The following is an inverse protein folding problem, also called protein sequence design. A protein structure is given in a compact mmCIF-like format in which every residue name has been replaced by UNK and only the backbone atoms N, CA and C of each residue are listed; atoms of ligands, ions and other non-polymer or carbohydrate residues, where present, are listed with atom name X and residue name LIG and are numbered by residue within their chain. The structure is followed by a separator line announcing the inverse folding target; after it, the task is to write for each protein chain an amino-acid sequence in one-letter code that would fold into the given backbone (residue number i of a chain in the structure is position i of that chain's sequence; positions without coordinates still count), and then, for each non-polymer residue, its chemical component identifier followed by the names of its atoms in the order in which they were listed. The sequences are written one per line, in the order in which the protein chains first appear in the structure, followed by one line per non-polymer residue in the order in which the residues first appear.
data_IF_568183820002
#
_entry.id   IF_568183820002
#
_cell.length_a   1.000
_cell.length_b   1.000
_cell.length_c   1.000
_cell.angle_alpha   90.00
_cell.angle_beta   90.00
_cell.angle_gamma   90.00
#
_symmetry.space_group_name_H-M   'P 1'
#
loop_
_entity.id
_entity.type
_entity.pdbx_description
1 polymer ?
#
# COMPACT_ATOMS: atom_id res chain seq x y z
N UNK A 1 -29.21 -64.60 -18.48
CA UNK A 1 -28.39 -63.74 -19.01
C UNK A 1 -27.53 -64.68 -19.48
N UNK A 2 -27.28 -64.86 -20.55
CA UNK A 2 -26.07 -66.27 -21.41
C UNK A 2 -24.98 -65.81 -21.32
N UNK A 3 -23.93 -66.77 -21.22
CA UNK A 3 -22.38 -66.87 -21.05
C UNK A 3 -22.44 -66.07 -22.72
N UNK A 4 -23.02 -66.22 -23.32
CA UNK A 4 -22.68 -65.80 -24.69
C UNK A 4 -23.17 -64.41 -25.22
N UNK A 5 -23.74 -63.40 -23.97
CA UNK A 5 -23.62 -62.27 -23.92
C UNK A 5 -22.18 -61.30 -24.24
N UNK A 6 -21.24 -62.06 -23.46
CA UNK A 6 -19.85 -61.67 -23.31
C UNK A 6 -19.28 -61.64 -24.34
N UNK A 7 -18.99 -62.19 -25.47
CA UNK A 7 -18.53 -62.71 -26.52
C UNK A 7 -18.88 -61.94 -28.02
N UNK A 8 -19.03 -60.57 -27.83
CA UNK A 8 -19.53 -59.56 -29.06
C UNK A 8 -17.71 -59.28 -29.56
N UNK A 9 -17.23 -60.40 -30.58
CA UNK A 9 -16.19 -59.47 -30.86
C UNK A 9 -16.05 -58.07 -31.43
N UNK A 10 -14.94 -57.46 -30.63
CA UNK A 10 -14.14 -56.64 -30.99
C UNK A 10 -14.30 -56.60 -32.53
N UNK A 11 -14.91 -55.87 -32.83
CA UNK A 11 -14.61 -55.33 -34.40
C UNK A 11 -13.05 -54.07 -34.31
N UNK A 12 -12.70 -54.32 -35.58
CA UNK A 12 -11.06 -54.19 -35.84
C UNK A 12 -11.53 -52.48 -35.55
N UNK A 13 -10.77 -52.24 -34.52
CA UNK A 13 -10.79 -50.52 -34.08
C UNK A 13 -10.28 -49.77 -34.98
N UNK A 14 -10.92 -49.21 -35.75
CA UNK A 14 -10.17 -48.16 -37.09
C UNK A 14 -9.11 -47.51 -35.81
N UNK A 15 -7.67 -47.28 -36.49
CA UNK A 15 -6.46 -46.42 -35.97
C UNK A 15 -7.07 -44.92 -36.59
N UNK A 16 -7.16 -43.95 -35.03
CA UNK A 16 -7.88 -42.65 -35.44
C UNK A 16 -6.58 -41.90 -35.39
N UNK A 17 -6.69 -40.49 -35.56
CA UNK A 17 -5.11 -39.43 -35.48
C UNK A 17 -5.45 -39.54 -34.13
N UNK A 18 -4.26 -38.42 -33.49
CA UNK A 18 -4.11 -37.66 -32.23
C UNK A 18 -5.84 -36.96 -31.84
N UNK A 19 -5.84 -36.19 -33.19
CA UNK A 19 -6.64 -34.82 -33.30
C UNK A 19 -8.07 -35.12 -33.02
N UNK A 20 -8.24 -36.35 -34.04
CA UNK A 20 -9.65 -36.92 -33.70
C UNK A 20 -9.61 -37.97 -32.46
N UNK A 21 -8.82 -38.33 -32.04
CA UNK A 21 -8.87 -38.61 -30.82
C UNK A 21 -9.36 -37.91 -29.69
N UNK A 22 -8.98 -36.54 -29.45
CA UNK A 22 -9.16 -35.62 -28.97
C UNK A 22 -10.41 -34.97 -28.95
N UNK A 23 -11.08 -34.87 -29.97
CA UNK A 23 -12.13 -34.42 -30.63
C UNK A 23 -13.33 -35.10 -29.93
N UNK A 24 -13.23 -36.70 -30.24
CA UNK A 24 -14.22 -37.74 -30.02
C UNK A 24 -14.09 -37.94 -28.05
N UNK A 25 -13.18 -37.90 -27.71
CA UNK A 25 -13.04 -37.69 -26.56
C UNK A 25 -13.38 -35.97 -25.86
N UNK A 26 -13.79 -35.10 -26.50
CA UNK A 26 -14.68 -33.82 -25.81
C UNK A 26 -15.69 -33.96 -25.92
N UNK A 27 -15.69 -34.32 -27.07
CA UNK A 27 -17.56 -35.19 -27.97
C UNK A 27 -18.26 -35.92 -26.91
N UNK A 28 -17.87 -37.12 -26.66
CA UNK A 28 -18.66 -37.99 -25.35
C UNK A 28 -18.35 -37.06 -23.70
N UNK A 29 -17.29 -36.50 -23.87
CA UNK A 29 -17.87 -35.95 -22.30
C UNK A 29 -18.63 -34.82 -22.16
N UNK A 30 -18.95 -33.88 -23.50
CA UNK A 30 -19.69 -32.96 -23.09
C UNK A 30 -21.04 -32.73 -23.26
N UNK A 31 -21.24 -34.43 -24.43
CA UNK A 31 -22.65 -35.22 -24.41
C UNK A 31 -23.08 -35.42 -23.13
N UNK A 32 -22.39 -36.09 -21.93
CA UNK A 32 -23.47 -37.17 -20.48
C UNK A 32 -22.71 -35.87 -19.62
N UNK A 33 -21.36 -35.75 -19.67
CA UNK A 33 -21.37 -34.48 -18.31
C UNK A 33 -21.56 -33.35 -18.61
N UNK A 34 -23.11 -32.72 -18.10
CA UNK A 34 -23.46 -31.66 -18.08
C UNK A 34 -22.62 -30.92 -17.14
N UNK A 35 -21.77 -29.78 -17.35
CA UNK A 35 -20.85 -29.02 -16.08
C UNK A 35 -22.01 -28.15 -14.97
N UNK A 36 -22.20 -28.39 -13.74
CA UNK A 36 -22.92 -28.39 -12.87
C UNK A 36 -21.93 -27.28 -12.19
N UNK A 37 -22.45 -25.83 -11.80
CA UNK A 37 -21.71 -24.95 -11.03
C UNK A 37 -22.43 -25.50 -9.68
N UNK A 38 -21.54 -24.82 -8.87
CA UNK A 38 -22.25 -24.99 -7.26
C UNK A 38 -21.75 -23.38 -6.20
N UNK A 39 -22.42 -23.02 -5.46
CA UNK A 39 -22.04 -22.14 -4.65
C UNK A 39 -21.10 -22.69 -3.17
N UNK A 40 -19.63 -22.30 -3.29
CA UNK A 40 -18.78 -23.06 -2.42
C UNK A 40 -18.28 -21.78 -1.77
N UNK A 41 -17.82 -22.04 0.00
CA UNK A 41 -17.30 -21.03 0.77
C UNK A 41 -16.02 -21.19 0.31
N UNK A 42 -15.69 -19.59 0.00
CA UNK A 42 -14.04 -19.03 -0.38
C UNK A 42 -13.15 -20.31 0.59
N UNK A 43 -12.87 -20.25 1.50
CA UNK A 43 -12.15 -21.53 2.27
C UNK A 43 -12.38 -22.13 1.56
N UNK A 44 -12.75 -22.93 0.85
CA UNK A 44 -12.80 -24.06 0.22
C UNK A 44 -12.87 -24.52 -1.24
N UNK A 45 -12.40 -23.11 -1.62
CA UNK A 45 -12.58 -23.02 -3.15
C UNK A 45 -11.59 -23.34 -3.98
N UNK A 46 -10.28 -23.50 -3.11
CA UNK A 46 -8.59 -23.60 -3.36
C UNK A 46 -9.16 -25.37 -4.32
N UNK A 47 -8.26 -24.97 -5.60
CA UNK A 47 -8.43 -26.53 -6.42
C UNK A 47 -9.32 -26.55 -7.47
N UNK A 48 -10.36 -25.67 -7.31
CA UNK A 48 -11.78 -25.78 -7.60
C UNK A 48 -11.27 -24.35 -9.19
N UNK A 49 -12.45 -25.20 -10.18
CA UNK A 49 -12.72 -23.78 -11.56
C UNK A 49 -13.79 -22.57 -11.11
N UNK A 50 -13.30 -21.90 -11.32
CA UNK A 50 -14.60 -20.77 -11.28
C UNK A 50 -15.26 -20.44 -12.46
N UNK A 51 -17.20 -20.76 -12.35
CA UNK A 51 -17.89 -20.71 -13.66
C UNK A 51 -18.01 -19.04 -13.57
N UNK A 52 -17.95 -18.08 -13.21
CA UNK A 52 -18.17 -16.68 -13.25
C UNK A 52 -17.37 -16.24 -13.54
N UNK A 53 -17.19 -15.09 -13.67
CA UNK A 53 -16.15 -13.58 -13.79
C UNK A 53 -16.25 -13.03 -12.20
N UNK A 54 -14.98 -13.01 -11.54
CA UNK A 54 -15.51 -12.39 -10.30
C UNK A 54 -15.07 -10.42 -10.21
N UNK A 55 -16.01 -9.91 -9.73
CA UNK A 55 -15.92 -8.36 -9.76
C UNK A 55 -15.60 -8.06 -7.78
N UNK A 56 -14.86 -6.85 -8.30
CA UNK A 56 -14.72 -6.33 -6.73
C UNK A 56 -15.89 -4.98 -6.71
N UNK A 57 -16.95 -5.52 -5.31
CA UNK A 57 -17.64 -4.50 -5.22
C UNK A 57 -16.98 -2.72 -4.93
N UNK A 58 -15.41 -2.92 -4.72
CA UNK A 58 -15.33 -1.93 -3.93
C UNK A 58 -13.61 -1.53 -4.36
N UNK A 59 -13.06 -0.21 -4.90
CA UNK A 59 -12.02 -0.13 -4.40
C UNK A 59 -10.89 -0.32 -3.47
N UNK A 60 -9.68 -1.25 -4.09
CA UNK A 60 -8.82 -1.30 -2.93
C UNK A 60 -7.57 -0.64 -3.58
N UNK A 61 -6.94 -0.07 -2.59
CA UNK A 61 -7.30 0.48 -1.39
C UNK A 61 -8.20 1.41 -1.39
N UNK A 62 -9.69 1.56 -0.63
CA UNK A 62 -10.73 2.61 -0.50
C UNK A 62 -10.20 3.86 -0.48
N UNK A 63 -9.17 4.53 0.11
CA UNK A 63 -8.87 5.66 0.04
C UNK A 63 -7.50 6.01 0.04
N UNK A 64 -6.99 7.04 0.01
CA UNK A 64 -5.43 7.41 -0.86
C UNK A 64 -4.35 6.82 0.55
N UNK A 65 -3.68 6.18 0.33
CA UNK A 65 -2.87 5.09 1.42
C UNK A 65 -1.10 5.62 0.82
N UNK A 66 -0.45 5.56 1.75
CA UNK A 66 0.74 5.82 1.37
C UNK A 66 1.59 4.51 1.01
N UNK A 67 2.38 4.61 0.28
CA UNK A 67 2.94 3.15 -0.12
C UNK A 67 4.14 3.17 0.76
N UNK A 68 4.24 4.57 1.68
CA UNK A 68 5.78 4.51 2.16
C UNK A 68 5.80 5.35 3.71
N UNK A 69 6.70 4.78 4.42
CA UNK A 69 7.06 5.89 5.49
C UNK A 69 7.47 6.83 4.99
N UNK A 70 7.03 7.93 5.02
CA UNK A 70 7.63 9.67 4.62
C UNK A 70 6.13 10.64 5.08
N UNK A 71 6.31 11.57 4.31
CA UNK A 71 5.83 12.71 4.20
C UNK A 71 4.51 12.77 3.00
N UNK A 72 3.67 13.01 2.97
CA UNK A 72 2.57 14.14 2.13
C UNK A 72 3.25 15.29 2.13
N UNK A 73 3.57 15.43 0.53
CA UNK A 73 4.08 16.47 0.04
C UNK A 73 3.37 16.92 -1.14
N UNK A 74 2.90 18.26 -1.16
CA UNK A 74 2.40 18.44 -2.78
C UNK A 74 3.53 18.67 -3.72
N UNK A 75 4.14 17.84 -5.15
CA UNK A 75 4.44 17.49 -5.73
C UNK A 75 5.36 18.95 -6.49
N UNK A 76 4.24 19.92 -6.97
CA UNK A 76 4.01 21.41 -7.03
C UNK A 76 5.39 21.96 -6.24
N UNK A 77 5.37 21.77 -5.19
CA UNK A 77 5.90 22.62 -4.19
C UNK A 77 7.63 22.22 -4.44
N UNK A 78 8.11 21.73 -5.58
CA UNK A 78 9.42 21.10 -5.78
C UNK A 78 10.55 20.69 -4.25
N UNK A 79 11.66 20.73 -4.29
CA UNK A 79 12.49 20.69 -3.92
C UNK A 79 12.73 21.82 -2.63
N UNK A 80 12.47 22.24 -1.71
CA UNK A 80 12.62 23.44 -0.63
C UNK A 80 12.24 23.02 0.75
N UNK A 81 12.38 24.16 1.37
CA UNK A 81 12.14 24.37 2.73
C UNK A 81 10.72 24.72 2.92
N UNK A 82 10.13 24.01 3.90
CA UNK A 82 8.51 24.11 4.42
C UNK A 82 8.24 25.01 5.17
N UNK A 83 7.53 25.70 5.35
CA UNK A 83 6.88 26.25 6.82
C UNK A 83 6.05 25.58 7.84
N UNK A 84 6.67 25.25 8.84
CA UNK A 84 5.58 24.16 9.66
C UNK A 84 5.58 25.07 11.13
N UNK A 85 4.80 24.61 11.76
CA UNK A 85 3.91 25.01 12.75
C UNK A 85 4.60 24.53 13.91
N UNK A 86 5.81 25.46 14.21
CA UNK A 86 6.06 25.41 16.53
C UNK A 86 4.88 25.71 16.91
N UNK A 87 5.14 24.85 18.24
CA UNK A 87 3.46 24.88 19.48
C UNK A 87 3.91 24.82 21.12
N UNK A 88 5.64 24.23 21.06
CA UNK A 88 6.42 24.79 21.61
C UNK A 88 7.38 25.70 21.94
N UNK A 89 7.77 26.36 23.33
CA UNK A 89 8.13 27.09 23.46
C UNK A 89 9.55 27.17 23.43
N UNK A 90 10.37 27.84 22.98
CA UNK A 90 11.71 27.94 22.52
C UNK A 90 12.70 29.06 22.86
N UNK A 91 13.62 28.80 23.70
CA UNK A 91 14.40 30.11 24.20
C UNK A 91 15.00 30.52 23.16
N UNK A 92 15.16 31.17 22.73
CA UNK A 92 16.13 31.62 20.84
C UNK A 92 17.28 32.52 21.46
N UNK A 93 18.01 32.14 20.82
CA UNK A 93 19.67 32.54 20.86
C UNK A 93 19.76 34.11 19.93
N UNK A 94 20.82 34.25 20.33
CA UNK A 94 21.34 35.59 19.74
C UNK A 94 21.75 35.34 18.49
N UNK A 95 21.95 33.64 17.66
CA UNK A 95 22.56 33.61 16.79
C UNK A 95 21.10 32.26 15.97
N UNK A 96 20.67 32.61 14.73
CA UNK A 96 19.99 31.34 14.03
C UNK A 96 20.66 30.20 14.34
N UNK A 97 19.59 29.42 15.15
CA UNK A 97 19.70 27.88 15.00
C UNK A 97 19.20 26.70 14.17
N UNK A 98 19.54 25.79 14.13
CA UNK A 98 18.90 24.42 13.89
C UNK A 98 18.50 23.52 14.61
N UNK A 99 17.51 23.02 14.67
CA UNK A 99 17.00 22.00 15.76
C UNK A 99 16.68 20.54 15.58
N UNK A 100 16.72 19.34 15.66
CA UNK A 100 16.14 18.63 15.12
C UNK A 100 14.91 18.41 15.70
N UNK A 101 13.88 17.76 14.53
CA UNK A 101 12.48 18.35 15.34
C UNK A 101 11.89 16.77 14.38
N UNK A 102 10.96 16.11 15.18
CA UNK A 102 9.42 15.27 14.50
C UNK A 102 8.71 16.21 13.86
N UNK A 103 8.28 15.98 12.64
CA UNK A 103 7.25 16.24 11.74
C UNK A 103 5.60 16.01 12.41
N UNK A 104 4.64 16.45 13.20
CA UNK A 104 3.48 15.49 13.19
C UNK A 104 2.08 16.29 12.37
N UNK A 105 1.48 15.45 11.50
CA UNK A 105 0.01 15.86 11.48
C UNK A 105 -0.99 15.26 11.86
N UNK A 106 -1.89 16.55 12.25
CA UNK A 106 -3.41 15.95 13.24
C UNK A 106 -4.04 15.89 11.99
N UNK A 107 -5.39 14.97 12.20
CA UNK A 107 -6.30 14.45 11.16
C UNK A 107 -7.33 15.68 11.05
N UNK A 108 -7.17 16.75 11.63
CA UNK A 108 -8.25 18.07 11.25
C UNK A 108 -6.87 19.38 10.72
N UNK A 109 -5.41 19.03 10.56
CA UNK A 109 -4.91 20.04 10.20
C UNK A 109 -4.70 20.22 8.77
N UNK A 110 -4.39 21.02 8.11
CA UNK A 110 -3.96 21.40 7.22
C UNK A 110 -2.05 21.49 6.83
N UNK A 111 -1.43 21.84 8.17
CA UNK A 111 0.03 21.90 7.85
C UNK A 111 0.13 21.16 9.11
N UNK A 112 2.10 20.70 9.03
CA UNK A 112 2.54 20.12 9.82
C UNK A 112 3.08 20.36 10.88
N UNK A 113 2.92 20.25 12.05
CA UNK A 113 3.51 20.71 13.23
C UNK A 113 4.56 20.11 13.82
N UNK A 114 5.57 21.13 14.03
CA UNK A 114 6.74 20.52 14.45
C UNK A 114 6.92 20.38 16.06
N UNK A 115 7.24 19.00 16.27
CA UNK A 115 7.50 18.44 17.81
C UNK A 115 8.80 18.51 18.32
N UNK A 116 9.36 19.16 18.91
CA UNK A 116 10.70 19.42 19.27
C UNK A 116 11.15 19.20 20.65
N UNK A 117 11.20 18.05 21.19
CA UNK A 117 11.55 17.52 22.55
C UNK A 117 12.95 18.57 23.20
N UNK A 118 12.57 19.19 23.79
CA UNK A 118 13.58 20.41 24.64
C UNK A 118 14.62 19.24 25.08
N UNK A 119 16.30 20.71 25.02
CA UNK A 119 17.32 19.90 24.84
C UNK A 119 17.95 18.07 24.23
N UNK A 120 18.05 18.85 23.01
CA UNK A 120 18.98 17.70 22.48
C UNK A 120 19.95 18.17 21.69
N UNK A 121 21.26 17.64 21.85
CA UNK A 121 22.36 17.60 21.09
C UNK A 121 21.93 17.50 19.58
N UNK A 122 22.15 18.19 18.96
CA UNK A 122 22.30 17.91 17.11
C UNK A 122 22.88 16.62 16.81
N UNK A 123 23.95 16.56 17.45
CA UNK A 123 25.07 15.20 17.22
C UNK A 123 24.24 13.87 17.87
N UNK A 124 23.26 13.74 18.70
CA UNK A 124 22.84 12.96 19.33
C UNK A 124 21.17 12.14 19.06
N UNK A 125 20.62 13.12 18.29
CA UNK A 125 19.09 12.64 18.28
C UNK A 125 18.99 12.28 16.83
N UNK A 126 18.66 10.26 16.95
CA UNK A 126 18.28 9.63 16.08
C UNK A 126 17.06 9.20 15.17
N UNK A 127 15.83 10.15 16.04
CA UNK A 127 14.61 10.13 15.62
C UNK A 127 13.84 11.36 15.12
N UNK A 128 14.40 12.12 14.56
CA UNK A 128 14.36 13.30 13.67
C UNK A 128 14.18 13.38 12.63
N UNK A 129 13.08 13.88 11.98
CA UNK A 129 12.82 13.44 10.34
C UNK A 129 12.44 14.99 9.38
N UNK A 130 13.37 15.69 10.51
CA UNK A 130 13.42 17.20 9.64
C UNK A 130 14.18 17.90 10.46
N UNK A 131 15.06 18.91 10.17
CA UNK A 131 15.37 20.12 11.17
C UNK A 131 14.59 21.46 10.93
N UNK A 132 14.81 22.40 11.82
CA UNK A 132 14.01 23.27 12.14
C UNK A 132 14.73 24.35 12.00
N UNK A 133 14.99 25.81 10.95
CA UNK A 133 15.16 27.23 11.46
C UNK A 133 14.89 27.93 12.24
N UNK A 134 15.24 27.65 13.42
CA UNK A 134 14.59 28.91 13.94
C UNK A 134 15.26 31.17 14.08
N UNK A 135 14.35 31.81 14.42
CA UNK A 135 14.90 32.83 14.03
C UNK A 135 15.95 33.01 15.30
N UNK A 136 16.71 34.41 14.68
CA UNK A 136 17.53 34.96 15.91
C UNK A 136 16.63 35.41 17.17
N UNK A 137 17.44 35.29 18.34
CA UNK A 137 16.70 36.04 19.47
C UNK A 137 16.88 37.70 18.75
N UNK A 138 15.52 38.68 18.91
CA UNK A 138 15.54 39.96 19.05
C UNK A 138 15.31 40.66 20.66
N UNK A 139 15.47 41.70 20.61
CA UNK A 139 15.38 42.62 21.78
C UNK A 139 13.48 42.17 22.45
N UNK A 140 12.73 42.03 21.51
CA UNK A 140 11.25 42.17 21.57
C UNK A 140 11.10 40.64 21.87
N UNK A 141 11.84 39.71 21.23
CA UNK A 141 10.87 38.21 20.91
C UNK A 141 12.85 37.38 21.53
N UNK A 142 12.53 37.22 22.81
CA UNK A 142 13.60 35.56 23.37
C UNK A 142 12.89 34.47 23.66
N UNK A 143 11.53 34.63 23.21
CA UNK A 143 11.08 32.94 23.06
C UNK A 143 10.16 32.76 21.94
N UNK A 144 10.10 31.87 21.36
CA UNK A 144 9.08 31.45 20.67
C UNK A 144 8.07 30.59 20.87
N UNK A 145 7.16 30.97 20.92
CA UNK A 145 5.41 30.27 21.40
C UNK A 145 4.88 29.74 20.61
N UNK A 146 3.91 30.15 19.63
CA UNK A 146 3.15 30.13 18.65
C UNK A 146 4.06 30.39 17.01
N UNK A 147 4.49 29.81 16.18
CA UNK A 147 4.71 30.56 14.83
C UNK A 147 5.46 29.33 14.04
N UNK A 148 4.86 30.05 12.56
CA UNK A 148 5.57 29.39 11.48
C UNK A 148 6.91 29.30 11.00
N UNK A 149 7.97 28.56 11.27
CA UNK A 149 9.29 28.01 10.91
C UNK A 149 9.83 27.64 9.68
N UNK A 150 10.76 27.75 8.96
CA UNK A 150 11.34 27.22 8.16
C UNK A 150 11.93 25.35 8.58
N UNK A 151 11.78 25.15 7.59
CA UNK A 151 11.81 23.27 7.99
C UNK A 151 12.81 22.81 7.10
N UNK A 152 13.56 21.96 6.96
CA UNK A 152 14.33 21.33 6.11
C UNK A 152 13.60 19.68 6.03
N UNK A 153 13.14 18.95 4.91
CA UNK A 153 13.19 17.28 5.51
C UNK A 153 13.92 17.23 5.18
N UNK A 154 14.59 16.16 5.64
CA UNK A 154 15.34 15.29 5.21
C UNK A 154 15.21 13.94 4.70
N UNK A 155 15.64 13.96 3.79
CA UNK A 155 15.48 12.63 3.21
C UNK A 155 16.12 11.63 3.43
N UNK A 156 15.19 10.79 3.94
CA UNK A 156 15.68 9.43 4.66
C UNK A 156 16.71 8.49 3.41
N UNK A 157 18.25 8.87 4.03
CA UNK A 157 19.16 7.68 2.88
C UNK A 157 18.52 6.46 2.79
#
# INVERSE_FOLDING_TARGET
LSMDDFYKKQEESKVVSLEETQNIMKTVIYKYHKIYSETVRTNDAYGRVIAEDIYSSVNVPRCCVSTKHGYAVLASDGQGVRKVLVHTKHELHSRPKFSWTTLRWMETERFSRACCLQNQNIISYQKGNALLKLPSCSPNQSILEAAFVPAMFLKNL
#
